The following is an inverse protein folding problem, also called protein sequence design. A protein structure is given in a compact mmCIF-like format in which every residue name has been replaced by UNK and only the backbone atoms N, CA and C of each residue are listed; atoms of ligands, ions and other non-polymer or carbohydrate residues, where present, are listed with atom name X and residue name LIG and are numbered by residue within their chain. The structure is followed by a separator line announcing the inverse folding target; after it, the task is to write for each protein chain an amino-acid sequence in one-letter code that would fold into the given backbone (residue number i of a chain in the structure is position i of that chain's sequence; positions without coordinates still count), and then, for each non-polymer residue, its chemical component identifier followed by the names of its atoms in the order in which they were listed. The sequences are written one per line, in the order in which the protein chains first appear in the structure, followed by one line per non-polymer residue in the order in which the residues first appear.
data_IF_761250622890
#
_entry.id   IF_761250622890
#
_cell.length_a   1.000
_cell.length_b   1.000
_cell.length_c   1.000
_cell.angle_alpha   90.00
_cell.angle_beta   90.00
_cell.angle_gamma   90.00
#
_symmetry.space_group_name_H-M   'P 1'
#
loop_
_entity.id
_entity.type
_entity.pdbx_description
1 polymer ?
#
# COMPACT_ATOMS: atom_id res chain seq x y z
N UNK A 1 11.82 9.30 -13.85
CA UNK A 1 10.00 8.98 -14.48
C UNK A 1 10.09 7.32 -14.63
N UNK A 2 8.90 6.93 -14.48
CA UNK A 2 9.00 5.33 -14.52
C UNK A 2 7.22 5.20 -15.36
N UNK A 3 7.46 3.98 -16.64
CA UNK A 3 6.17 3.90 -17.27
C UNK A 3 5.68 3.12 -17.16
N UNK A 4 4.50 3.06 -16.98
CA UNK A 4 3.56 1.45 -17.32
C UNK A 4 2.71 1.62 -18.67
N UNK A 5 1.89 0.41 -18.64
CA UNK A 5 1.50 0.40 -19.86
C UNK A 5 0.11 1.44 -19.99
N UNK A 6 -0.71 1.90 -19.19
CA UNK A 6 -1.54 3.43 -19.77
C UNK A 6 -0.87 4.29 -18.75
N UNK A 7 0.12 4.87 -18.25
CA UNK A 7 0.46 6.08 -17.34
C UNK A 7 1.95 5.78 -16.90
N UNK A 8 1.99 7.13 -16.90
CA UNK A 8 3.79 7.30 -16.28
C UNK A 8 3.57 7.82 -14.66
N UNK A 9 4.26 7.59 -14.18
CA UNK A 9 4.83 8.18 -12.99
C UNK A 9 6.17 9.28 -12.60
N UNK A 10 6.38 10.54 -12.59
CA UNK A 10 7.57 10.69 -11.90
C UNK A 10 7.57 11.04 -10.72
N UNK A 11 8.92 10.37 -10.17
CA UNK A 11 8.93 9.73 -8.56
C UNK A 11 10.45 10.69 -8.22
N UNK A 12 10.61 12.07 -8.97
CA UNK A 12 11.89 12.74 -8.53
C UNK A 12 11.93 13.29 -7.05
N UNK A 13 11.14 13.60 -6.82
CA UNK A 13 10.38 14.43 -5.88
C UNK A 13 10.15 13.96 -4.56
N UNK A 14 9.24 12.52 -4.67
CA UNK A 14 8.74 12.28 -3.35
C UNK A 14 9.71 11.38 -2.53
N UNK A 15 9.66 10.88 -1.60
CA UNK A 15 10.45 10.74 -0.29
C UNK A 15 10.63 9.14 -0.63
N UNK A 16 9.97 8.69 -1.66
CA UNK A 16 9.86 7.06 -1.91
C UNK A 16 9.67 7.15 -3.56
N UNK A 17 10.57 6.39 -4.18
CA UNK A 17 10.64 6.09 -5.58
C UNK A 17 9.49 5.35 -5.70
N UNK A 18 9.12 4.59 -7.34
CA UNK A 18 8.77 3.79 -7.53
C UNK A 18 9.26 2.63 -7.65
N UNK A 19 8.70 1.70 -6.35
CA UNK A 19 9.31 0.59 -6.31
C UNK A 19 8.71 -0.64 -6.56
N UNK A 20 8.90 -1.91 -6.47
CA UNK A 20 8.06 -3.56 -6.93
C UNK A 20 6.68 -3.69 -5.33
N UNK A 21 7.22 -3.12 -4.14
CA UNK A 21 6.71 -3.29 -3.14
C UNK A 21 5.24 -2.86 -3.45
N UNK A 22 5.01 -1.24 -4.09
CA UNK A 22 4.10 -0.58 -4.46
C UNK A 22 3.70 -1.20 -5.36
N UNK A 23 4.12 -1.57 -6.40
CA UNK A 23 3.32 -2.13 -7.53
C UNK A 23 2.92 -3.93 -7.86
N UNK A 24 3.36 -4.71 -6.64
CA UNK A 24 3.03 -5.43 -6.28
C UNK A 24 1.34 -5.04 -5.08
N UNK A 25 1.72 -4.63 -3.93
CA UNK A 25 0.34 -4.34 -3.65
C UNK A 25 -1.01 -3.64 -4.20
N UNK A 26 -0.26 -2.58 -5.22
CA UNK A 26 -1.32 -2.13 -6.30
C UNK A 26 -2.03 -3.28 -6.85
N UNK A 27 -1.31 -4.07 -7.31
CA UNK A 27 -1.65 -5.58 -8.27
C UNK A 27 -2.44 -6.40 -7.48
N UNK A 28 -2.15 -6.78 -6.51
CA UNK A 28 -2.68 -7.92 -5.69
C UNK A 28 -4.09 -7.46 -4.78
N UNK A 29 -4.43 -5.57 -4.68
CA UNK A 29 -5.39 -5.28 -3.89
C UNK A 29 -6.11 -5.91 -5.08
N UNK A 30 -6.07 -5.86 -6.23
CA UNK A 30 -7.27 -6.29 -7.21
C UNK A 30 -8.61 -7.11 -7.24
N UNK A 31 -7.56 -7.98 -6.61
CA UNK A 31 -8.17 -9.46 -6.50
C UNK A 31 -9.07 -9.37 -4.72
N UNK A 32 -8.69 -8.27 -4.08
CA UNK A 32 -9.07 -8.44 -3.35
C UNK A 32 -10.64 -7.84 -2.65
N UNK A 33 -11.40 -7.26 -3.33
CA UNK A 33 -12.80 -6.61 -3.31
C UNK A 33 -14.13 -6.95 -3.80
N UNK A 34 -14.57 -7.96 -3.21
CA UNK A 34 -16.03 -8.48 -4.14
C UNK A 34 -16.46 -7.55 -4.78
N UNK A 35 -16.34 -6.48 -5.62
CA UNK A 35 -18.04 -5.62 -6.14
C UNK A 35 -16.55 -4.38 -6.63
N UNK A 36 -17.40 -3.40 -6.99
CA UNK A 36 -17.21 -2.08 -7.14
C UNK A 36 -16.66 -1.34 -5.91
N UNK A 37 -15.59 -0.93 -5.57
CA UNK A 37 -15.71 -0.09 -4.89
C UNK A 37 -15.83 1.58 -5.19
N UNK A 38 -16.84 2.35 -4.55
CA UNK A 38 -17.26 3.69 -4.83
C UNK A 38 -15.78 4.57 -4.54
N UNK A 39 -15.54 3.85 -3.55
CA UNK A 39 -14.03 4.97 -2.82
C UNK A 39 -13.49 4.46 -2.12
N UNK A 40 -12.01 5.02 -2.88
CA UNK A 40 -10.70 4.29 -2.54
C UNK A 40 -9.59 5.37 -1.83
N UNK A 41 -9.07 4.70 -0.74
CA UNK A 41 -8.08 5.78 0.05
C UNK A 41 -7.16 4.94 -0.31
N UNK A 42 -5.76 5.82 -0.79
CA UNK A 42 -4.63 5.68 -0.63
C UNK A 42 -3.28 5.95 0.75
N UNK A 43 -3.35 5.47 1.74
CA UNK A 43 -2.26 6.28 3.05
C UNK A 43 -0.90 6.46 2.89
N UNK A 44 -0.46 7.14 2.83
CA UNK A 44 0.92 7.42 2.35
C UNK A 44 1.10 7.32 1.07
N UNK A 45 0.20 7.78 0.08
CA UNK A 45 0.32 8.28 -1.40
C UNK A 45 1.45 8.11 -2.03
N UNK A 46 2.72 9.32 -1.72
CA UNK A 46 4.12 9.31 -1.98
C UNK A 46 3.57 10.03 -3.28
N UNK A 47 4.49 9.49 -4.85
CA UNK A 47 4.18 9.43 -5.98
C UNK A 47 3.29 9.73 -6.59
N UNK A 48 2.30 8.90 -5.91
CA UNK A 48 0.85 8.43 -6.08
C UNK A 48 0.52 7.16 -7.32
N UNK A 49 1.41 6.34 -6.93
CA UNK A 49 1.84 4.77 -7.96
C UNK A 49 0.53 4.35 -7.67
N UNK A 50 0.13 4.24 -6.41
CA UNK A 50 -0.87 2.79 -6.04
C UNK A 50 -2.31 3.44 -6.02
N UNK A 51 -2.25 4.72 -5.94
CA UNK A 51 -3.94 5.40 -6.05
C UNK A 51 -3.75 5.23 -7.90
N UNK A 52 -3.00 5.62 -8.48
CA UNK A 52 -2.94 5.43 -10.12
C UNK A 52 -3.27 3.99 -10.18
N UNK A 53 -2.68 3.10 -9.98
CA UNK A 53 -3.26 1.55 -9.98
C UNK A 53 -4.60 1.41 -9.50
N UNK A 54 -5.10 1.84 -8.98
CA UNK A 54 -6.49 1.57 -7.94
C UNK A 54 -7.58 2.66 -9.09
N UNK A 55 -7.16 3.38 -9.72
CA UNK A 55 -8.16 3.98 -10.52
C UNK A 55 -7.63 3.63 -11.91
N UNK A 56 -6.99 2.94 -12.53
CA UNK A 56 -7.07 1.66 -14.05
C UNK A 56 -7.96 1.18 -13.36
N UNK A 57 -8.02 0.13 -12.14
CA UNK A 57 -8.86 -1.03 -11.81
C UNK A 57 -9.82 -0.75 -11.60
N UNK A 58 -10.68 0.33 -11.40
CA UNK A 58 -11.46 0.35 -10.45
C UNK A 58 -12.27 1.67 -11.33
N UNK A 59 -12.87 1.74 -12.64
CA UNK A 59 -13.19 2.64 -12.92
C UNK A 59 -14.05 3.65 -12.73
N UNK A 60 -15.22 2.71 -11.76
CA UNK A 60 -16.55 3.60 -10.91
C UNK A 60 -15.72 4.74 -9.79
N UNK A 61 -14.36 3.99 -9.32
CA UNK A 61 -14.05 4.51 -7.83
C UNK A 61 -13.43 6.01 -7.90
N UNK A 62 -13.84 6.45 -7.02
CA UNK A 62 -12.97 7.72 -6.63
C UNK A 62 -11.62 7.28 -5.44
N UNK A 63 -10.69 8.14 -6.05
CA UNK A 63 -9.57 7.27 -5.10
C UNK A 63 -8.36 8.85 -4.58
N UNK A 64 -8.78 8.90 -3.41
CA UNK A 64 -8.49 9.90 -2.88
C UNK A 64 -6.75 9.47 -2.19
N UNK A 65 -5.51 10.07 -2.55
CA UNK A 65 -4.20 9.70 -1.78
C UNK A 65 -4.03 10.66 -0.80
N UNK A 66 -3.58 10.27 0.29
CA UNK A 66 -3.24 10.77 1.80
C UNK A 66 -1.83 10.86 2.07
N UNK A 67 -1.23 12.00 1.80
CA UNK A 67 0.17 11.96 2.51
C UNK A 67 0.56 13.26 3.48
N UNK A 68 1.54 13.51 3.95
CA UNK A 68 1.91 14.26 4.88
C UNK A 68 2.99 15.18 4.28
N UNK A 69 4.17 14.70 3.27
CA UNK A 69 4.60 15.38 2.57
C UNK A 69 4.93 16.18 1.65
N UNK A 70 4.59 17.19 1.54
CA UNK A 70 4.41 18.09 0.79
C UNK A 70 4.84 18.04 -0.79
N UNK A 71 6.51 17.86 -0.72
CA UNK A 71 6.82 17.20 -2.35
C UNK A 71 6.11 15.63 -3.17
N UNK A 72 5.99 15.30 -2.07
CA UNK A 72 5.39 14.02 -2.77
C UNK A 72 3.37 14.35 -3.23
N UNK A 73 2.86 15.26 -2.79
CA UNK A 73 2.02 15.62 -2.78
C UNK A 73 2.02 16.70 -4.03
N UNK A 74 3.03 17.57 -4.32
CA UNK A 74 3.00 18.30 -5.56
C UNK A 74 3.69 17.30 -6.40
N UNK A 75 4.46 15.85 -6.23
CA UNK A 75 4.83 15.37 -7.49
C UNK A 75 3.29 14.29 -7.75
N UNK A 76 2.42 13.89 -6.92
CA UNK A 76 1.18 13.36 -7.01
C UNK A 76 0.09 13.80 -7.74
N UNK A 77 0.04 15.05 -7.52
CA UNK A 77 -1.01 16.32 -8.35
C UNK A 77 -0.86 16.44 -9.67
N UNK A 78 0.83 16.06 -10.37
CA UNK A 78 1.01 16.19 -11.35
C UNK A 78 0.99 14.64 -12.29
N UNK A 79 1.54 14.19 -11.68
CA UNK A 79 1.34 12.36 -12.17
C UNK A 79 -0.49 12.39 -12.00
N UNK A 80 -1.50 12.91 -11.14
CA UNK A 80 -2.63 12.92 -11.54
C UNK A 80 -3.40 13.27 -12.47
N UNK A 81 -2.76 14.63 -12.66
CA UNK A 81 -3.46 15.60 -13.91
C UNK A 81 -2.81 14.99 -15.28
N UNK A 82 -1.55 14.11 -15.22
CA UNK A 82 -1.20 13.67 -16.76
C UNK A 82 -1.71 12.41 -16.94
N UNK A 83 -2.61 11.84 -15.81
CA UNK A 83 -3.32 10.43 -15.89
C UNK A 83 -4.91 10.38 -16.71
N UNK A 84 -5.25 9.05 -17.25
CA UNK A 84 -6.11 9.37 -18.18
C UNK A 84 -7.54 9.23 -16.91
N UNK A 85 -7.02 9.64 -15.64
CA UNK A 85 -8.00 9.08 -14.38
C UNK A 85 -8.14 10.34 -13.31
N UNK A 86 -7.31 11.54 -14.00
CA UNK A 86 -7.16 12.46 -13.10
C UNK A 86 -8.50 13.14 -12.70
N UNK A 87 -9.72 12.85 -13.69
CA UNK A 87 -11.10 13.71 -12.70
C UNK A 87 -11.43 12.64 -11.52
N UNK A 88 -11.28 11.66 -11.13
CA UNK A 88 -11.42 10.58 -10.24
C UNK A 88 -10.37 10.61 -9.25
N UNK A 89 -9.85 11.35 -9.15
CA UNK A 89 -8.09 11.19 -8.05
C UNK A 89 -8.30 12.70 -7.54
N UNK A 90 -7.80 12.57 -6.19
CA UNK A 90 -8.11 13.80 -5.20
C UNK A 90 -7.00 13.70 -4.47
N UNK A 91 -6.06 14.70 -3.96
CA UNK A 91 -5.48 14.33 -2.85
C UNK A 91 -5.74 15.08 -1.41
N UNK A 92 -4.72 14.85 -0.24
CA UNK A 92 -5.35 15.33 1.05
C UNK A 92 -3.38 15.35 1.41
N UNK A 93 -3.45 16.59 1.69
CA UNK A 93 -2.20 16.62 2.66
C UNK A 93 -2.29 17.30 4.14
N UNK A 94 -2.22 16.03 4.61
CA UNK A 94 -2.28 15.93 6.29
C UNK A 94 -1.73 14.58 6.74
N UNK A 95 -1.40 15.00 7.94
CA UNK A 95 -1.04 13.74 8.75
C UNK A 95 -1.81 12.49 9.13
N UNK A 96 -2.31 11.31 8.51
CA UNK A 96 -3.08 10.62 8.91
C UNK A 96 -3.97 10.58 10.41
N UNK A 97 -3.33 11.31 11.51
CA UNK A 97 -3.34 11.46 12.18
C UNK A 97 -4.37 12.29 12.54
N UNK A 98 -4.45 13.31 12.01
CA UNK A 98 -5.22 14.67 12.11
C UNK A 98 -6.58 14.62 11.08
N UNK A 99 -6.42 13.20 10.29
CA UNK A 99 -7.28 13.24 9.05
C UNK A 99 -8.84 13.10 9.46
N UNK A 100 -9.63 14.17 9.68
CA UNK A 100 -11.03 14.15 10.12
C UNK A 100 -11.79 13.90 8.87
N UNK A 101 -12.79 12.77 9.02
CA UNK A 101 -13.82 12.60 7.68
C UNK A 101 -14.84 11.91 8.18
N UNK A 102 -16.15 12.06 7.58
CA UNK A 102 -17.52 11.28 7.52
C UNK A 102 -17.13 10.37 6.90
N UNK A 103 -16.85 10.28 5.38
CA UNK A 103 -16.36 9.52 4.62
C UNK A 103 -15.84 7.98 5.04
N UNK A 104 -16.34 6.89 4.41
CA UNK A 104 -15.67 5.73 4.69
C UNK A 104 -15.38 4.71 3.34
N UNK A 105 -14.39 4.13 3.64
CA UNK A 105 -13.73 3.27 2.01
C UNK A 105 -13.98 2.39 1.95
N UNK A 106 -14.65 1.51 0.98
CA UNK A 106 -14.77 0.27 1.22
C UNK A 106 -13.42 -0.13 0.41
N UNK A 107 -11.82 0.36 -0.29
CA UNK A 107 -10.87 -0.14 0.37
C UNK A 107 -10.09 0.64 0.31
N UNK A 108 -9.13 0.37 1.49
CA UNK A 108 -7.68 1.32 1.96
C UNK A 108 -6.54 0.66 1.27
N UNK A 109 -5.71 1.48 0.73
CA UNK A 109 -4.47 0.71 0.54
C UNK A 109 -3.37 1.69 1.19
N UNK A 110 -2.20 0.66 1.39
CA UNK A 110 -1.03 1.30 2.02
C UNK A 110 0.58 0.57 2.28
N UNK A 111 1.08 1.47 1.21
CA UNK A 111 3.17 0.98 1.27
C UNK A 111 3.48 1.90 2.11
N UNK A 112 3.69 1.73 3.57
CA UNK A 112 4.13 2.95 4.41
C UNK A 112 5.89 2.64 4.45
N UNK A 113 6.53 3.60 4.82
CA UNK A 113 7.61 3.30 4.77
C UNK A 113 8.05 2.78 5.45
N UNK A 114 9.09 1.25 5.58
CA UNK A 114 9.24 0.69 6.74
C UNK A 114 10.78 1.46 6.99
N UNK A 115 10.87 1.78 8.07
CA UNK A 115 11.92 1.76 9.30
C UNK A 115 12.32 0.23 10.00
N UNK A 116 12.92 -0.68 9.61
CA UNK A 116 13.46 -1.66 10.46
C UNK A 116 14.08 -0.96 11.66
N UNK A 117 14.00 -1.45 13.16
CA UNK A 117 14.53 -1.09 13.72
C UNK A 117 15.79 -1.44 13.63
N UNK A 118 16.76 -1.76 13.08
CA UNK A 118 18.22 -2.70 12.34
C UNK A 118 18.99 -1.63 12.56
N UNK A 119 18.50 -0.28 11.94
CA UNK A 119 20.41 0.88 12.01
C UNK A 119 19.79 1.58 12.54
N UNK A 120 19.78 1.93 14.19
CA UNK A 120 20.49 2.92 14.83
C UNK A 120 21.94 3.44 14.75
N UNK A 121 21.96 4.59 13.44
CA UNK A 121 22.90 4.95 13.31
C UNK A 121 23.47 5.62 14.22
N UNK A 122 24.42 5.96 14.58
CA UNK A 122 25.64 6.31 15.66
C UNK A 122 25.07 8.33 15.84
N UNK A 123 24.50 8.40 15.26
CA UNK A 123 23.88 10.27 15.00
C UNK A 123 22.68 10.06 15.78
N UNK A 124 22.21 11.07 16.84
CA UNK A 124 21.02 10.94 17.74
C UNK A 124 19.84 11.95 16.92
N UNK A 125 20.66 13.12 16.46
CA UNK A 125 20.12 14.26 16.06
C UNK A 125 19.41 13.83 14.51
N UNK A 126 20.12 12.62 13.62
CA UNK A 126 19.23 12.49 12.86
C UNK A 126 18.16 11.11 13.23
N UNK A 127 18.40 10.55 14.20
CA UNK A 127 17.50 9.55 14.92
C UNK A 127 16.03 10.25 15.19
N UNK A 128 16.21 11.28 15.48
CA UNK A 128 14.99 12.20 15.94
C UNK A 128 14.01 12.41 14.82
N UNK A 129 14.59 13.10 13.59
CA UNK A 129 14.18 14.02 12.95
C UNK A 129 13.47 12.06 11.81
N UNK A 130 13.93 10.89 12.10
CA UNK A 130 13.50 10.10 11.66
C UNK A 130 12.35 9.19 12.31
N UNK A 131 11.88 9.68 13.31
CA UNK A 131 11.43 9.25 14.03
C UNK A 131 9.85 9.92 13.84
N UNK A 132 9.77 11.14 13.33
CA UNK A 132 8.33 12.35 12.67
C UNK A 132 8.07 12.07 11.96
N UNK A 133 9.07 11.24 10.86
CA UNK A 133 9.03 10.88 9.72
C UNK A 133 7.97 9.26 8.88
N UNK A 134 7.56 8.73 10.16
CA UNK A 134 7.25 7.24 9.97
C UNK A 134 6.06 6.95 10.72
N UNK A 135 4.86 6.50 9.72
CA UNK A 135 3.35 6.33 10.79
C UNK A 135 3.84 4.92 11.59
N UNK A 136 3.45 4.97 12.58
CA UNK A 136 3.45 3.60 14.00
C UNK A 136 2.19 2.87 12.34
N UNK A 137 2.46 1.46 12.90
CA UNK A 137 1.46 0.50 12.44
C UNK A 137 0.30 0.45 13.49
N UNK A 138 0.80 1.15 14.71
CA UNK A 138 -0.48 1.18 15.66
C UNK A 138 -1.65 2.24 15.29
N UNK A 139 -1.05 3.38 14.56
CA UNK A 139 -1.61 4.73 13.55
C UNK A 139 -2.45 4.09 12.68
N UNK A 140 -1.69 3.19 12.10
CA UNK A 140 -2.12 3.12 10.72
C UNK A 140 -3.51 2.20 10.96
N UNK A 141 -2.73 1.22 11.85
CA UNK A 141 -4.26 -0.02 12.11
C UNK A 141 -5.64 1.05 12.56
N UNK A 142 -5.21 1.69 13.79
CA UNK A 142 -6.20 2.79 14.61
C UNK A 142 -7.11 3.31 13.13
N UNK A 143 -6.28 4.20 12.59
CA UNK A 143 -7.02 5.21 11.51
C UNK A 143 -7.71 4.29 10.75
N UNK A 144 -6.77 3.37 9.95
CA UNK A 144 -7.60 2.32 8.77
C UNK A 144 -9.09 1.78 9.28
N UNK A 145 -8.98 1.14 10.58
CA UNK A 145 -9.92 0.62 11.17
C UNK A 145 -11.78 2.33 11.23
N UNK A 146 -11.15 2.94 11.77
CA UNK A 146 -11.78 4.05 11.95
C UNK A 146 -12.68 4.15 10.06
N UNK A 147 -11.49 4.53 9.42
CA UNK A 147 -11.99 4.95 7.69
C UNK A 147 -12.56 4.04 7.33
N UNK A 148 -12.63 2.70 7.34
CA UNK A 148 -12.85 1.03 6.68
C UNK A 148 -14.71 1.02 6.75
N UNK A 149 -15.47 0.90 5.67
CA UNK A 149 -16.70 1.02 5.70
C UNK A 149 -16.55 -0.57 6.52
N UNK A 150 -17.93 -0.80 6.98
CA UNK A 150 -18.45 -2.12 7.22
C UNK A 150 -17.95 -3.36 6.16
N UNK A 151 -18.06 -3.20 5.42
CA UNK A 151 -18.02 -4.20 4.23
C UNK A 151 -16.55 -4.27 4.10
N UNK A 152 -16.01 -3.20 3.97
CA UNK A 152 -14.45 -2.89 2.99
C UNK A 152 -13.45 -3.62 3.68
N UNK A 153 -12.37 -3.24 3.05
CA UNK A 153 -10.52 -4.29 2.86
C UNK A 153 -9.80 -3.35 3.38
N UNK A 154 -9.19 -3.28 4.15
CA UNK A 154 -7.89 -2.73 4.29
C UNK A 154 -6.90 -3.93 3.82
N UNK A 155 -5.85 -3.22 3.22
CA UNK A 155 -4.31 -3.92 1.99
C UNK A 155 -3.23 -3.06 2.49
N UNK A 156 -2.48 -3.43 3.33
CA UNK A 156 -1.02 -3.40 3.10
C UNK A 156 0.27 -4.23 3.15
N UNK A 157 1.50 -3.56 2.55
CA UNK A 157 2.71 -3.90 2.16
C UNK A 157 3.05 -4.16 3.95
N UNK A 158 4.22 -4.79 4.09
CA UNK A 158 5.16 -4.51 5.57
C UNK A 158 6.24 -5.56 5.69
N UNK A 159 7.43 -5.17 5.85
CA UNK A 159 8.36 -6.61 6.42
C UNK A 159 7.63 -7.47 7.27
N UNK A 160 7.98 -9.18 6.31
CA UNK A 160 7.42 -10.43 6.83
C UNK A 160 7.79 -10.15 8.41
N UNK A 161 8.77 -9.77 8.98
CA UNK A 161 8.92 -9.82 10.76
C UNK A 161 8.22 -9.39 11.21
N UNK A 162 7.32 -8.26 10.72
CA UNK A 162 6.37 -7.24 11.52
C UNK A 162 4.92 -7.85 11.20
N UNK A 163 4.81 -8.64 10.36
CA UNK A 163 3.41 -9.08 9.89
C UNK A 163 2.47 -9.93 10.95
N UNK A 164 2.84 -10.70 11.61
CA UNK A 164 2.85 -11.72 12.38
C UNK A 164 2.31 -10.87 13.99
N UNK A 165 3.36 -9.53 14.19
CA UNK A 165 2.37 -8.50 15.11
C UNK A 165 1.59 -7.75 14.91
N UNK A 166 1.81 -7.43 13.84
CA UNK A 166 0.47 -6.49 12.97
C UNK A 166 -0.35 -7.00 13.13
N UNK A 167 -0.91 -8.74 12.62
CA UNK A 167 -2.18 -9.41 12.59
C UNK A 167 -2.95 -9.37 13.77
N UNK A 168 -1.53 -10.06 14.93
CA UNK A 168 -2.05 -9.96 16.26
C UNK A 168 -2.80 -8.54 16.86
N UNK A 169 -2.14 -7.22 16.79
CA UNK A 169 -2.50 -6.25 17.31
C UNK A 169 -4.33 -5.67 16.21
N UNK A 170 -4.35 -6.19 15.17
CA UNK A 170 -5.26 -5.40 14.44
C UNK A 170 -6.48 -6.35 14.70
N UNK A 171 -6.04 -7.30 15.12
CA UNK A 171 -7.39 -8.19 15.94
C UNK A 171 -7.65 -8.05 17.32
N UNK A 172 -6.99 -7.61 17.83
CA UNK A 172 -6.98 -7.26 19.44
C UNK A 172 -7.46 -6.09 19.65
N UNK A 173 -7.17 -4.93 19.02
CA UNK A 173 -7.51 -3.95 19.21
C UNK A 173 -8.10 -3.07 18.34
N UNK A 174 -8.12 -3.67 17.50
CA UNK A 174 -9.06 -2.55 15.82
C UNK A 174 -10.11 -3.42 15.12
N UNK A 175 -10.32 -4.79 15.79
CA UNK A 175 -11.36 -5.63 15.14
C UNK A 175 -11.48 -5.84 13.28
N UNK A 176 -9.81 -5.81 13.59
CA UNK A 176 -9.27 -6.30 11.72
C UNK A 176 -8.94 -7.24 11.94
N UNK A 177 -9.63 -8.67 11.03
CA UNK A 177 -9.49 -9.72 11.07
C UNK A 177 -8.53 -10.05 9.25
N UNK A 178 -7.37 -10.86 9.70
CA UNK A 178 -6.82 -11.12 8.36
C UNK A 178 -7.68 -12.11 7.49
N UNK A 179 -8.03 -11.29 6.31
CA UNK A 179 -8.51 -12.31 5.34
C UNK A 179 -7.87 -12.90 4.15
N UNK A 180 -6.45 -12.11 3.97
CA UNK A 180 -5.97 -12.62 3.33
C UNK A 180 -4.05 -12.42 3.42
N UNK A 181 -3.16 -13.36 3.24
CA UNK A 181 -2.04 -13.10 2.93
C UNK A 181 -0.79 -13.31 2.43
N UNK A 182 -0.25 -12.82 1.28
CA UNK A 182 0.43 -13.41 0.48
C UNK A 182 1.69 -12.91 1.07
N UNK A 183 3.12 -13.87 1.48
CA UNK A 183 4.64 -13.82 1.35
C UNK A 183 5.05 -13.86 0.51
N UNK A 184 6.29 -12.87 0.33
CA UNK A 184 6.88 -12.24 -0.63
C UNK A 184 8.40 -12.48 -0.64
N UNK A 185 8.98 -13.36 -1.50
CA UNK A 185 10.49 -13.97 -1.20
C UNK A 185 10.70 -13.52 -2.79
N UNK A 186 12.10 -12.97 -3.23
CA UNK A 186 12.95 -12.54 -3.90
C UNK A 186 12.78 -13.79 -5.45
N UNK A 187 13.64 -15.16 -4.41
CA UNK A 187 13.76 -16.16 -5.19
C UNK A 187 13.50 -17.47 -3.93
N UNK A 188 13.14 -18.74 -4.92
CA UNK A 188 13.01 -19.73 -3.27
C UNK A 188 13.80 -20.04 -2.76
N UNK A 189 15.02 -19.80 -3.01
CA UNK A 189 16.15 -20.03 -2.04
C UNK A 189 16.45 -19.01 -1.03
N UNK A 190 15.93 -17.89 -1.13
CA UNK A 190 15.81 -17.06 0.24
C UNK A 190 15.09 -16.80 1.02
N UNK A 191 14.83 -16.22 2.27
CA UNK A 191 14.20 -16.23 2.78
C UNK A 191 12.80 -15.33 2.73
N UNK A 192 11.78 -15.07 2.96
CA UNK A 192 10.67 -13.98 3.01
C UNK A 192 10.68 -12.76 3.72
N UNK A 193 10.39 -11.56 2.16
CA UNK A 193 11.36 -10.50 3.37
C UNK A 193 9.99 -9.75 3.47
N UNK A 194 8.41 -9.65 2.57
CA UNK A 194 7.66 -9.07 2.86
C UNK A 194 6.25 -9.67 2.84
N UNK A 195 5.26 -9.31 2.84
CA UNK A 195 3.83 -9.71 3.29
C UNK A 195 2.79 -8.51 2.90
N UNK A 196 2.12 -8.97 1.78
CA UNK A 196 0.96 -7.92 1.67
C UNK A 196 -0.15 -9.15 2.78
N UNK A 197 -0.42 -8.26 3.46
CA UNK A 197 -2.27 -8.16 4.40
C UNK A 197 -2.97 -7.86 3.91
N UNK A 198 -3.92 -8.47 4.11
CA UNK A 198 -5.74 -7.80 3.85
C UNK A 198 -6.32 -8.33 5.32
N UNK A 199 -7.32 -7.22 4.98
CA UNK A 199 -7.63 -7.02 6.30
C UNK A 199 -9.83 -7.06 6.44
N UNK A 200 -10.44 -7.12 7.12
CA UNK A 200 -11.93 -6.54 6.72
C UNK A 200 -12.50 -6.91 8.62
N UNK A 201 -13.37 -6.72 8.72
CA UNK A 201 -14.33 -6.74 10.15
C UNK A 201 -14.83 -7.76 10.02
N UNK A 202 -15.01 -8.70 9.05
CA UNK A 202 -15.82 -10.52 9.03
C UNK A 202 -14.33 -11.37 9.74
N UNK A 203 -14.69 -11.83 10.45
CA UNK A 203 -14.07 -13.20 11.01
C UNK A 203 -14.02 -14.50 9.63
N UNK A 204 -12.83 -14.17 8.67
CA UNK A 204 -12.89 -15.82 8.12
C UNK A 204 -12.96 -17.24 9.27
N UNK A 205 -13.24 -18.14 8.31
CA UNK A 205 -13.46 -19.74 8.71
C UNK A 205 -11.60 -19.77 8.70
N UNK A 206 -10.89 -19.63 8.03
CA UNK A 206 -9.30 -19.85 7.78
C UNK A 206 -8.84 -18.07 7.10
N UNK A 207 -8.26 -17.68 7.34
CA UNK A 207 -7.44 -16.62 5.86
C UNK A 207 -6.48 -17.54 4.87
N UNK A 208 -7.44 -16.43 3.87
CA UNK A 208 -6.25 -17.40 3.14
C UNK A 208 -4.70 -17.15 3.03
N UNK A 209 -3.89 -18.21 3.08
CA UNK A 209 -2.39 -17.55 2.43
C UNK A 209 -2.18 -18.36 1.12
N UNK A 210 -0.73 -17.68 0.52
CA UNK A 210 -0.40 -17.58 -0.39
C UNK A 210 1.49 -17.34 0.14
N UNK A 211 1.69 -17.40 -1.10
CA UNK A 211 3.58 -17.43 -1.58
C UNK A 211 3.73 -16.77 -2.91
N UNK A 212 4.78 -16.03 -2.95
CA UNK A 212 4.94 -15.54 -4.54
C UNK A 212 6.23 -15.60 -4.74
N UNK A 213 6.85 -16.04 -5.01
CA UNK A 213 8.18 -15.85 -6.04
C UNK A 213 8.88 -15.03 -6.82
N UNK A 214 9.48 -13.82 -6.60
CA UNK A 214 9.36 -12.73 -7.98
C UNK A 214 10.62 -12.88 -9.00
N UNK A 215 11.18 -14.07 -8.60
CA UNK A 215 12.29 -14.63 -9.77
C UNK A 215 12.31 -16.00 -10.00
N UNK A 216 12.73 -16.50 -11.12
CA UNK A 216 13.56 -18.00 -11.28
C UNK A 216 14.72 -17.79 -10.93
N UNK A 217 15.43 -18.87 -10.79
CA UNK A 217 17.02 -19.48 -10.23
C UNK A 217 17.90 -18.41 -11.57
N UNK A 218 17.49 -18.06 -12.85
CA UNK A 218 18.24 -17.31 -13.52
C UNK A 218 18.09 -16.03 -13.50
N UNK A 219 17.35 -15.50 -12.39
CA UNK A 219 16.86 -14.21 -12.09
C UNK A 219 15.61 -13.19 -12.85
N UNK A 220 15.37 -14.15 -14.40
CA UNK A 220 14.18 -13.94 -14.81
C UNK A 220 13.08 -13.52 -14.06
N UNK A 221 12.18 -12.76 -14.34
CA UNK A 221 10.98 -12.76 -13.65
C UNK A 221 10.06 -14.02 -13.87
N UNK A 222 9.48 -14.81 -12.35
CA UNK A 222 8.93 -15.52 -12.35
C UNK A 222 7.22 -15.56 -12.97
N UNK A 223 6.70 -16.82 -13.48
CA UNK A 223 5.21 -17.10 -14.31
C UNK A 223 4.67 -16.28 -12.68
N UNK A 224 4.42 -16.46 -11.98
CA UNK A 224 3.51 -15.69 -10.75
C UNK A 224 3.44 -14.67 -10.85
N UNK A 225 4.56 -13.88 -10.70
CA UNK A 225 4.85 -12.45 -10.96
C UNK A 225 4.74 -12.17 -11.81
N UNK A 226 4.97 -12.21 -13.27
CA UNK A 226 4.80 -11.61 -14.28
C UNK A 226 2.74 -11.76 -14.59
N UNK A 227 2.39 -12.35 -14.12
CA UNK A 227 1.37 -12.88 -14.24
C UNK A 227 0.39 -11.93 -13.32
N UNK A 228 0.55 -11.70 -12.19
CA UNK A 228 0.41 -10.91 -10.75
C UNK A 228 0.56 -9.23 -11.20
N UNK A 229 1.04 -8.85 -12.25
CA UNK A 229 1.71 -7.71 -12.64
C UNK A 229 1.48 -7.18 -13.97
N UNK A 230 0.64 -8.26 -15.13
CA UNK A 230 0.70 -7.85 -16.77
C UNK A 230 0.00 -6.90 -17.16
N UNK A 231 -0.81 -6.53 -16.05
CA UNK A 231 -1.70 -5.03 -16.79
C UNK A 231 -0.82 -3.60 -16.28
N UNK A 232 0.28 -3.49 -15.96
CA UNK A 232 1.08 -2.59 -15.31
C UNK A 232 2.42 -2.43 -16.26
N UNK A 233 3.72 -3.68 -16.19
CA UNK A 233 4.54 -3.23 -16.35
C UNK A 233 4.57 -3.86 -18.00
N UNK A 234 5.08 -3.00 -18.61
CA UNK A 234 5.87 -2.77 -20.41
C UNK A 234 6.39 -4.71 -20.64
#
# INVERSE_FOLDING_TARGET
MFQFKQFSVADDNSSQKVGNDAVLLGAWARSLHNGNPARILDIGTGCGVVALMMAQQYPAAQVEGLDLDQPSIDEARVNFAASPWGERLSLIHCPLQEYQTERRYQLIVSNPPFFTNSLKGPNKQRNTARHTDTLPFADLLEHASRLLSEDGTFCVMLPNLDADNVVRKARLHYNLNLHRRLDIRTRVDLPIKRSLLAFTFRVPEEPERGELVLREADNTNSVPHRQLTAEYYL
#
